data_IF_961028902648
#
_entry.id   IF_961028902648
#
_cell.length_a   1.000
_cell.length_b   1.000
_cell.length_c   1.000
_cell.angle_alpha   90.00
_cell.angle_beta   90.00
_cell.angle_gamma   90.00
#
_symmetry.space_group_name_H-M   'P 1'
#
loop_
_entity.id
_entity.type
_entity.pdbx_description
1 polymer ?
#
# COMPACT_ATOMS: atom_id res chain seq x y z
N UNK A 1 35.53 -1.51 -5.89
CA UNK A 1 35.78 -0.16 -6.16
C UNK A 1 35.75 0.11 -7.09
N UNK A 2 34.61 -0.06 -8.31
CA UNK A 2 33.99 0.15 -9.38
C UNK A 2 32.87 1.52 -9.41
N UNK A 3 33.27 2.27 -9.56
CA UNK A 3 32.21 3.67 -10.01
C UNK A 3 32.12 3.54 -11.72
N UNK A 4 30.84 3.36 -11.76
CA UNK A 4 29.93 3.31 -13.21
C UNK A 4 29.71 5.05 -13.25
N UNK A 5 30.17 5.40 -13.71
CA UNK A 5 29.60 6.69 -14.72
C UNK A 5 28.59 6.76 -15.90
N UNK A 6 27.91 7.35 -15.45
CA UNK A 6 26.25 7.98 -16.00
C UNK A 6 26.64 8.52 -17.17
N UNK A 7 26.44 8.48 -18.27
CA UNK A 7 26.37 9.64 -19.69
C UNK A 7 25.45 10.47 -19.53
N UNK A 8 25.88 11.60 -18.80
CA UNK A 8 24.59 12.81 -19.59
C UNK A 8 24.50 13.11 -20.98
N UNK A 9 23.32 12.66 -21.93
CA UNK A 9 23.37 12.51 -23.31
C UNK A 9 22.75 14.19 -23.55
N UNK A 10 23.95 15.21 -23.80
CA UNK A 10 23.42 16.62 -24.00
C UNK A 10 22.80 16.20 -25.69
N UNK A 11 21.28 16.39 -26.08
CA UNK A 11 20.58 16.22 -26.93
C UNK A 11 20.77 17.72 -27.81
N UNK A 12 21.49 17.47 -28.24
CA UNK A 12 22.06 19.40 -29.53
C UNK A 12 20.86 18.56 -30.59
N UNK A 13 19.84 19.68 -30.34
CA UNK A 13 18.71 20.12 -31.17
C UNK A 13 19.41 20.66 -32.40
N UNK A 14 19.35 20.15 -33.68
CA UNK A 14 19.85 20.90 -34.66
C UNK A 14 18.58 21.93 -35.14
N UNK A 15 18.60 23.13 -34.91
CA UNK A 15 17.74 24.37 -35.68
C UNK A 15 18.06 24.23 -37.34
N UNK A 16 17.18 23.50 -37.91
CA UNK A 16 17.00 23.47 -39.05
C UNK A 16 16.32 25.03 -39.09
N UNK A 17 16.84 26.31 -39.50
CA UNK A 17 16.22 27.24 -40.22
C UNK A 17 15.88 27.44 -41.18
N UNK A 18 14.40 27.59 -41.16
CA UNK A 18 13.37 27.91 -41.99
C UNK A 18 12.94 29.25 -41.75
N UNK A 19 13.36 30.30 -43.14
CA UNK A 19 12.99 31.60 -42.93
C UNK A 19 11.95 31.39 -43.82
N UNK A 20 10.85 32.04 -42.67
CA UNK A 20 9.44 32.22 -42.48
C UNK A 20 9.02 33.14 -41.58
N UNK A 21 9.20 34.85 -42.00
CA UNK A 21 8.81 35.49 -40.79
C UNK A 21 6.98 35.57 -40.50
N UNK A 22 6.67 34.77 -39.18
CA UNK A 22 5.49 34.86 -38.36
C UNK A 22 5.87 34.89 -37.17
N UNK A 23 5.48 36.09 -36.39
CA UNK A 23 5.57 36.05 -35.02
C UNK A 23 4.40 35.17 -34.28
N UNK A 24 4.64 33.72 -33.79
CA UNK A 24 3.82 33.71 -32.95
C UNK A 24 3.38 34.22 -31.46
N UNK A 25 2.42 34.72 -31.63
CA UNK A 25 2.18 35.44 -30.04
C UNK A 25 2.66 34.04 -28.80
N UNK A 26 3.52 34.31 -28.45
CA UNK A 26 4.00 32.83 -27.06
C UNK A 26 2.86 33.59 -26.50
N UNK A 27 1.53 32.91 -25.80
CA UNK A 27 0.98 32.71 -24.85
C UNK A 27 2.26 32.40 -23.57
N UNK A 28 1.99 32.91 -22.82
CA UNK A 28 2.83 32.58 -21.67
C UNK A 28 1.65 32.07 -20.51
N UNK A 29 1.65 30.64 -20.81
CA UNK A 29 0.87 29.67 -20.41
C UNK A 29 1.76 29.58 -18.70
N UNK A 30 1.50 30.25 -18.15
CA UNK A 30 1.49 29.99 -16.65
C UNK A 30 0.53 28.50 -16.00
N UNK A 31 1.56 27.43 -16.15
CA UNK A 31 1.11 26.16 -15.46
C UNK A 31 1.23 26.66 -13.91
N UNK A 32 -0.21 26.40 -13.33
CA UNK A 32 0.06 26.76 -11.85
C UNK A 32 0.55 25.45 -10.97
N UNK A 33 1.69 25.96 -10.59
CA UNK A 33 2.65 24.97 -9.77
C UNK A 33 1.33 24.83 -8.83
N UNK A 34 1.02 23.41 -9.11
CA UNK A 34 -0.07 23.00 -8.40
C UNK A 34 1.13 22.61 -6.64
N UNK A 35 1.49 23.00 -5.57
CA UNK A 35 1.65 22.41 -4.51
C UNK A 35 1.25 20.43 -4.49
N UNK A 36 2.41 19.79 -4.45
CA UNK A 36 1.30 18.65 -4.22
C UNK A 36 0.91 18.35 -2.55
N UNK A 37 -0.35 17.95 -2.79
CA UNK A 37 -1.09 17.75 -0.95
C UNK A 37 -0.10 16.93 -0.33
N UNK A 38 -0.17 17.12 1.46
CA UNK A 38 0.44 16.19 2.27
C UNK A 38 0.53 14.55 1.87
N UNK A 39 -0.57 14.42 1.79
CA UNK A 39 -0.37 12.54 0.97
C UNK A 39 0.43 12.60 -0.37
N UNK A 40 0.35 13.07 -1.16
CA UNK A 40 1.06 13.08 -2.59
C UNK A 40 2.83 13.35 -2.02
N UNK A 41 3.32 14.06 -1.26
CA UNK A 41 4.52 14.56 -0.73
C UNK A 41 4.54 13.40 0.33
N UNK A 42 3.84 12.64 1.34
CA UNK A 42 4.20 11.55 1.67
C UNK A 42 4.48 9.68 0.93
N UNK A 43 4.10 10.04 -0.13
CA UNK A 43 4.24 8.57 -0.90
C UNK A 43 5.88 9.31 -1.69
N UNK A 44 5.77 10.08 -2.27
CA UNK A 44 7.60 10.44 -2.62
C UNK A 44 8.34 9.92 -2.11
N UNK A 45 8.13 9.77 -1.10
CA UNK A 45 9.17 9.49 0.36
C UNK A 45 9.03 8.29 0.94
N UNK A 46 8.01 7.32 0.26
CA UNK A 46 8.12 5.99 0.60
C UNK A 46 8.65 5.13 -0.27
N UNK A 47 10.14 4.38 0.04
CA UNK A 47 10.77 3.62 -0.74
C UNK A 47 9.91 2.23 -1.09
N UNK A 48 9.92 1.11 -2.22
CA UNK A 48 9.07 0.38 -2.21
C UNK A 48 10.48 -0.77 -1.71
N UNK A 49 9.42 -1.53 -0.86
CA UNK A 49 10.36 -3.19 -0.71
C UNK A 49 10.09 -4.02 -1.54
N UNK A 50 11.14 -4.69 -2.40
CA UNK A 50 11.10 -5.67 -3.09
C UNK A 50 10.85 -6.93 -2.28
N UNK A 51 10.39 -6.69 -1.30
CA UNK A 51 10.00 -7.64 -0.21
C UNK A 51 8.53 -8.46 0.10
N UNK A 52 7.56 -7.26 -0.86
CA UNK A 52 6.01 -7.01 -0.85
C UNK A 52 5.99 -7.45 -2.45
N UNK A 53 5.18 -7.99 -2.89
CA UNK A 53 4.05 -7.80 -4.14
C UNK A 53 3.85 -6.80 -4.72
N UNK A 54 4.40 -6.51 -5.86
CA UNK A 54 4.22 -5.13 -6.52
C UNK A 54 2.35 -4.96 -6.66
N UNK A 55 1.59 -4.15 -6.54
CA UNK A 55 0.30 -3.30 -6.46
C UNK A 55 -0.51 -4.34 -7.95
N UNK A 56 0.21 -3.49 -9.15
CA UNK A 56 0.03 -3.90 -10.32
C UNK A 56 -0.35 -5.44 -10.52
N UNK A 57 0.94 -6.32 -10.00
CA UNK A 57 0.41 -7.73 -10.49
C UNK A 57 -0.52 -8.06 -9.53
N UNK A 58 -0.83 -7.65 -8.00
CA UNK A 58 -2.12 -8.33 -7.62
C UNK A 58 -3.49 -7.82 -7.94
N UNK A 59 -3.42 -6.57 -8.65
CA UNK A 59 -4.71 -6.06 -9.22
C UNK A 59 -5.15 -6.96 -10.26
N UNK A 60 -3.97 -7.18 -10.99
CA UNK A 60 -4.88 -8.18 -11.98
C UNK A 60 -5.33 -9.54 -11.97
N UNK A 61 -5.32 -10.00 -10.78
CA UNK A 61 -6.11 -11.32 -10.69
C UNK A 61 -7.42 -11.47 -10.16
N UNK A 62 -8.30 -12.65 -10.63
CA UNK A 62 -9.91 -12.44 -10.17
C UNK A 62 -10.07 -12.24 -8.79
N UNK A 63 -11.23 -11.43 -8.15
CA UNK A 63 -11.38 -11.28 -6.85
C UNK A 63 -12.86 -11.48 -6.73
N UNK A 64 -12.91 -12.30 -5.76
CA UNK A 64 -14.34 -12.35 -4.77
C UNK A 64 -14.77 -10.55 -4.37
N UNK A 65 -16.16 -10.86 -4.26
CA UNK A 65 -16.46 -9.85 -3.62
C UNK A 65 -17.50 -10.13 -2.87
N UNK A 66 -17.67 -9.50 -1.69
CA UNK A 66 -18.49 -10.03 -0.24
C UNK A 66 -19.61 -8.80 -0.86
N UNK A 67 -20.61 -8.81 0.13
CA UNK A 67 -21.96 -8.13 0.40
C UNK A 67 -21.98 -6.71 0.30
N UNK A 68 -20.76 -6.30 1.27
CA UNK A 68 -20.58 -5.13 1.67
C UNK A 68 -19.68 -4.23 1.18
N UNK A 69 -18.97 -4.96 -0.15
CA UNK A 69 -17.79 -4.57 -1.38
C UNK A 69 -16.68 -4.63 -1.19
N UNK A 70 -16.41 -5.37 -0.16
CA UNK A 70 -14.41 -5.62 -0.12
C UNK A 70 -14.37 -7.18 -1.52
N UNK A 71 -13.40 -6.56 -1.66
CA UNK A 71 -12.96 -7.65 -2.82
C UNK A 71 -11.64 -8.17 -2.44
N UNK A 72 -11.75 -8.98 -2.93
CA UNK A 72 -10.25 -10.05 -1.81
C UNK A 72 -9.78 -11.17 -3.14
N UNK A 73 -8.56 -11.58 -2.96
CA UNK A 73 -8.02 -12.90 -3.57
C UNK A 73 -7.11 -13.28 -2.71
N UNK A 74 -7.30 -14.95 -2.52
CA UNK A 74 -6.59 -15.18 -1.28
C UNK A 74 -5.53 -16.33 -2.25
N UNK A 75 -4.17 -16.14 -1.84
CA UNK A 75 -2.93 -16.62 -2.59
C UNK A 75 -2.50 -17.64 -2.01
N UNK A 76 -2.96 -17.75 -0.93
CA UNK A 76 -2.80 -19.29 0.13
C UNK A 76 -3.36 -19.11 1.12
N UNK A 77 -4.42 -20.62 1.48
CA UNK A 77 -5.21 -19.97 2.25
C UNK A 77 -4.80 -20.24 3.87
N UNK A 78 -3.26 -20.64 4.25
CA UNK A 78 -2.80 -21.17 5.48
C UNK A 78 -3.26 -22.54 6.30
N UNK A 79 -3.20 -22.31 7.08
CA UNK A 79 -3.83 -23.03 8.43
C UNK A 79 -5.21 -23.23 8.41
N UNK A 80 -6.12 -24.46 9.09
CA UNK A 80 -7.44 -24.37 9.02
C UNK A 80 -8.11 -23.85 9.83
N UNK A 81 -7.12 -23.09 10.96
CA UNK A 81 -7.74 -21.96 11.82
C UNK A 81 -7.90 -21.00 11.33
N UNK A 82 -8.72 -20.23 11.79
CA UNK A 82 -8.67 -18.68 11.08
C UNK A 82 -9.17 -18.14 12.24
N UNK A 83 -8.57 -16.70 12.42
CA UNK A 83 -8.85 -15.81 13.62
C UNK A 83 -10.02 -15.28 13.70
N UNK A 84 -10.34 -15.26 14.86
CA UNK A 84 -11.83 -14.29 14.99
C UNK A 84 -11.46 -12.64 15.72
N UNK A 85 -12.64 -12.22 16.11
CA UNK A 85 -11.96 -10.56 16.65
C UNK A 85 -11.96 -10.71 17.94
N UNK A 86 -11.11 -11.84 18.64
CA UNK A 86 -10.60 -11.46 20.06
C UNK A 86 -8.83 -12.37 19.35
N UNK A 87 -8.81 -12.81 18.60
CA UNK A 87 -7.21 -13.11 18.20
C UNK A 87 -6.59 -11.53 18.33
N UNK A 88 -5.29 -11.66 18.46
CA UNK A 88 -3.96 -10.70 18.37
C UNK A 88 -3.60 -11.79 17.05
N UNK A 89 -3.28 -10.79 15.87
CA UNK A 89 -2.47 -11.47 14.60
C UNK A 89 -1.53 -10.47 14.70
N UNK A 90 -0.41 -11.81 14.21
CA UNK A 90 0.94 -11.36 13.81
C UNK A 90 1.04 -11.36 12.23
N UNK A 91 1.33 -9.82 11.41
CA UNK A 91 1.24 -10.17 10.20
C UNK A 91 2.69 -9.24 9.37
N UNK A 92 2.81 -9.61 8.26
CA UNK A 92 3.26 -8.87 7.43
C UNK A 92 2.55 -8.32 6.02
N UNK A 93 2.49 -6.79 6.20
CA UNK A 93 1.55 -5.99 5.13
C UNK A 93 2.91 -5.16 4.18
N UNK A 94 1.35 -5.46 3.16
CA UNK A 94 2.11 -4.16 2.40
C UNK A 94 0.26 -2.95 2.32
N UNK A 95 0.19 -1.85 2.55
CA UNK A 95 -0.87 -0.81 2.10
C UNK A 95 -0.70 0.34 0.82
N UNK A 96 -1.77 -0.19 0.16
CA UNK A 96 -1.63 1.21 -0.94
C UNK A 96 -2.82 1.88 -1.46
N UNK A 97 -2.64 2.91 -1.26
CA UNK A 97 -3.73 4.22 -1.85
C UNK A 97 -3.97 3.45 -3.26
N UNK A 98 -5.15 4.00 -3.86
CA UNK A 98 -5.95 3.44 -5.35
C UNK A 98 -4.73 4.09 -6.76
N UNK A 99 -3.97 5.10 -5.99
CA UNK A 99 -2.93 5.60 -7.00
C UNK A 99 -1.62 5.07 -6.81
N UNK A 100 -1.60 4.18 -6.48
CA UNK A 100 -0.25 3.34 -6.06
C UNK A 100 0.15 3.59 -4.73
N UNK A 101 0.11 4.52 -4.23
CA UNK A 101 1.16 5.13 -2.95
C UNK A 101 0.94 4.11 -2.13
N UNK A 102 2.11 3.71 -1.44
CA UNK A 102 2.16 2.61 -0.54
C UNK A 102 2.04 3.73 1.24
N UNK A 103 1.27 3.90 1.95
CA UNK A 103 1.03 4.68 2.99
C UNK A 103 1.53 3.77 4.29
N UNK A 104 1.46 2.86 4.33
CA UNK A 104 2.33 1.56 5.22
C UNK A 104 2.58 0.54 5.08
N UNK A 105 3.87 -0.33 5.31
CA UNK A 105 4.56 -0.93 5.38
C UNK A 105 4.98 -2.14 6.32
N UNK A 106 4.80 -3.33 6.78
CA UNK A 106 6.05 -3.91 7.33
C UNK A 106 7.13 -4.05 7.29
N UNK A 107 6.95 -4.53 5.84
CA UNK A 107 8.74 -4.39 4.85
C UNK A 107 9.55 -3.31 5.17
N UNK A 108 8.71 -2.02 4.81
CA UNK A 108 9.93 -0.77 5.22
C UNK A 108 9.74 -0.97 6.56
N UNK A 109 9.65 -1.61 7.59
CA UNK A 109 10.08 -1.11 8.92
C UNK A 109 10.78 -2.53 9.28
N UNK A 110 11.15 -3.19 8.43
CA UNK A 110 11.99 -4.51 8.69
C UNK A 110 11.02 -4.88 10.18
N UNK A 111 9.91 -4.61 10.29
CA UNK A 111 9.13 -5.68 11.94
C UNK A 111 7.82 -5.46 11.48
N UNK A 112 7.23 -7.03 11.86
CA UNK A 112 5.96 -7.53 11.44
C UNK A 112 4.82 -6.53 12.24
N UNK A 113 3.95 -6.44 11.90
CA UNK A 113 3.01 -5.78 12.67
C UNK A 113 1.83 -6.66 13.28
N UNK A 114 1.69 -6.13 14.79
CA UNK A 114 0.87 -7.09 15.54
C UNK A 114 -0.36 -6.34 16.21
N UNK A 115 -1.55 -6.78 15.61
CA UNK A 115 -2.81 -6.17 15.98
C UNK A 115 -3.96 -7.18 16.59
N UNK A 116 -4.92 -6.28 17.45
CA UNK A 116 -5.86 -7.05 17.68
C UNK A 116 -7.01 -6.92 16.65
N UNK A 117 -7.41 -7.90 16.11
CA UNK A 117 -8.11 -8.38 15.08
C UNK A 117 -9.45 -7.47 15.31
N UNK A 118 -9.64 -7.31 16.04
CA UNK A 118 -11.29 -6.49 16.53
C UNK A 118 -11.12 -4.95 16.60
N UNK A 119 -9.69 -4.54 16.87
CA UNK A 119 -9.15 -3.26 16.79
C UNK A 119 -9.05 -2.09 15.61
N UNK A 120 -8.53 -3.27 14.39
CA UNK A 120 -8.98 -2.62 12.80
C UNK A 120 -9.21 -2.40 12.61
N UNK A 121 -9.49 -1.62 11.12
CA UNK A 121 -10.51 -1.46 10.30
C UNK A 121 -11.12 -2.88 9.93
N UNK A 122 -12.96 -1.95 9.63
CA UNK A 122 -13.54 -3.40 9.25
C UNK A 122 -12.95 -4.34 7.70
N UNK A 123 -12.52 -4.21 6.79
CA UNK A 123 -11.81 -4.40 6.13
C UNK A 123 -10.89 -5.49 6.46
N UNK A 124 -10.14 -5.36 7.04
CA UNK A 124 -9.07 -5.79 7.41
C UNK A 124 -9.66 -7.57 8.27
N UNK A 125 -10.75 -6.96 9.60
CA UNK A 125 -11.24 -7.97 10.47
C UNK A 125 -11.84 -8.83 9.31
N UNK A 126 -12.80 -8.79 8.71
CA UNK A 126 -12.53 -9.11 7.10
C UNK A 126 -12.35 -10.37 6.59
N UNK A 127 -11.24 -9.48 5.87
CA UNK A 127 -10.04 -10.29 5.14
C UNK A 127 -9.39 -11.02 5.89
N UNK A 128 -8.46 -10.73 6.77
CA UNK A 128 -8.39 -11.54 7.43
C UNK A 128 -8.89 -12.76 8.04
N UNK A 129 -9.54 -12.52 8.61
CA UNK A 129 -11.04 -13.57 9.17
C UNK A 129 -11.08 -14.86 8.09
N UNK A 130 -10.61 -14.40 6.38
CA UNK A 130 -10.86 -15.54 5.56
C UNK A 130 -9.41 -16.63 5.16
N UNK A 131 -8.88 -16.15 5.77
CA UNK A 131 -7.04 -17.07 5.76
C UNK A 131 -6.71 -18.03 7.37
N UNK A 132 -5.81 -18.37 7.05
CA UNK A 132 -5.62 -19.35 8.80
C UNK A 132 -3.67 -18.32 8.71
N UNK A 133 -3.31 -19.37 9.67
CA UNK A 133 -1.46 -18.96 10.23
C UNK A 133 -1.20 -19.37 8.43
N UNK A 134 0.10 -18.56 8.15
CA UNK A 134 0.86 -18.53 6.94
C UNK A 134 -0.08 -18.42 5.75
N UNK A 135 -1.04 -17.89 5.81
CA UNK A 135 -2.20 -17.56 5.35
C UNK A 135 -1.38 -16.05 4.03
N UNK A 136 -2.07 -15.71 2.86
CA UNK A 136 -2.06 -14.50 2.30
C UNK A 136 -3.09 -14.47 1.39
N UNK A 137 -2.89 -12.91 1.73
CA UNK A 137 -4.90 -12.56 0.72
C UNK A 137 -4.09 -10.80 0.22
N UNK A 138 -4.42 -10.39 -0.88
CA UNK A 138 -4.91 -9.28 -1.26
C UNK A 138 -6.19 -9.12 -1.04
N UNK A 139 -6.54 -8.04 -0.62
CA UNK A 139 -7.99 -7.32 -0.20
C UNK A 139 -7.63 -5.67 -0.74
N UNK A 140 -8.94 -5.32 -1.41
CA UNK A 140 -9.26 -4.29 -1.43
C UNK A 140 -10.41 -3.56 -1.16
N UNK A 141 -9.94 -2.98 -0.39
CA UNK A 141 -11.54 -2.15 1.31
C UNK A 141 -11.84 -0.71 0.76
N UNK A 142 -13.41 -0.79 0.13
CA UNK A 142 -14.19 0.56 0.10
C UNK A 142 -13.89 1.51 1.00
N UNK A 143 -13.81 2.62 1.26
CA UNK A 143 -13.42 3.63 2.05
C UNK A 143 -14.64 3.62 3.36
N UNK A 144 -16.06 2.80 3.06
CA UNK A 144 -16.71 2.67 4.09
C UNK A 144 -16.22 1.63 4.80
N UNK A 145 -15.61 0.48 4.51
CA UNK A 145 -14.73 -0.80 5.73
C UNK A 145 -13.11 -0.41 5.77
N UNK A 146 -13.06 1.23 5.99
CA UNK A 146 -11.85 1.40 5.96
C UNK A 146 -12.08 2.67 7.28
N UNK A 147 -11.32 3.97 6.40
CA UNK A 147 -11.52 5.03 7.29
C UNK A 147 -12.48 6.12 7.01
N UNK A 148 -13.38 5.62 6.38
CA UNK A 148 -14.66 6.31 5.78
C UNK A 148 -14.06 7.92 5.02
N UNK A 149 -14.94 8.88 5.58
CA UNK A 149 -14.62 10.29 4.49
C UNK A 149 -13.68 11.02 5.53
N UNK A 150 -13.69 10.81 6.83
CA UNK A 150 -12.33 11.40 7.63
C UNK A 150 -10.90 10.92 7.57
N UNK A 151 -10.59 10.27 6.33
CA UNK A 151 -9.51 9.22 6.19
C UNK A 151 -8.99 9.11 7.43
N UNK A 152 -7.41 9.10 7.52
CA UNK A 152 -6.38 9.14 8.30
C UNK A 152 -5.44 10.06 7.98
N UNK A 153 -5.28 11.02 8.05
CA UNK A 153 -4.92 11.99 7.51
C UNK A 153 -3.12 12.24 8.30
N UNK A 154 -2.01 12.51 8.30
CA UNK A 154 -1.49 13.16 6.56
C UNK A 154 -1.60 12.26 5.43
N UNK A 155 -1.90 10.23 5.58
CA UNK A 155 -1.40 9.29 4.80
C UNK A 155 -2.31 9.17 4.06
N UNK A 156 -3.72 9.15 4.56
CA UNK A 156 -4.82 8.75 3.46
C UNK A 156 -6.09 9.63 4.01
N UNK A 157 -6.27 10.25 2.53
CA UNK A 157 -7.32 10.93 2.35
C UNK A 157 -8.93 10.79 2.85
N UNK A 158 -9.59 11.19 2.77
CA UNK A 158 -10.95 10.51 3.25
C UNK A 158 -11.36 10.53 1.88
N UNK A 159 -12.35 9.67 1.63
CA UNK A 159 -13.17 8.54 0.84
C UNK A 159 -12.07 7.38 0.29
N UNK A 160 -11.08 7.35 0.51
CA UNK A 160 -10.10 6.27 -0.09
C UNK A 160 -10.48 5.10 -0.06
N UNK A 161 -10.45 4.57 -1.22
CA UNK A 161 -10.18 3.23 -1.38
C UNK A 161 -8.83 2.90 -0.94
N UNK A 162 -8.58 1.34 0.02
CA UNK A 162 -7.11 0.96 0.23
C UNK A 162 -6.77 -0.12 -0.04
N UNK A 163 -5.82 -0.50 -0.49
CA UNK A 163 -5.42 -1.79 -1.11
C UNK A 163 -4.52 -2.63 0.10
N UNK A 164 -4.51 -4.08 0.39
CA UNK A 164 -3.09 -4.27 0.77
C UNK A 164 -3.77 -5.59 0.60
N UNK A 165 -1.94 -6.35 0.37
CA UNK A 165 -1.30 -7.62 0.64
C UNK A 165 -0.97 -7.58 1.95
N UNK A 166 -1.40 -8.89 2.60
CA UNK A 166 -1.50 -9.42 3.88
C UNK A 166 -1.08 -10.89 3.83
N UNK A 167 -0.16 -11.20 4.60
CA UNK A 167 0.82 -12.48 4.92
C UNK A 167 0.34 -12.52 6.53
N UNK A 168 -0.63 -13.56 7.00
CA UNK A 168 -0.75 -13.83 8.45
C UNK A 168 0.20 -14.64 9.38
N UNK A 169 1.38 -14.63 10.01
CA UNK A 169 2.27 -15.14 9.95
C UNK A 169 1.96 -16.02 11.34
N UNK A 170 0.83 -15.44 12.26
CA UNK A 170 0.78 -16.14 13.76
C UNK A 170 -0.88 -15.89 13.91
N UNK A 171 -1.89 -16.37 14.55
CA UNK A 171 -2.72 -16.35 15.69
C UNK A 171 -2.56 -16.62 17.08
N UNK A 172 -2.42 -15.83 17.74
CA UNK A 172 -2.21 -15.62 19.08
C UNK A 172 -3.50 -15.26 20.41
N UNK A 173 -3.08 -15.23 21.80
CA UNK A 173 -3.87 -13.76 22.38
C UNK A 173 -2.92 -13.34 23.00
N UNK A 174 -3.45 -12.25 23.61
CA UNK A 174 -2.52 -10.94 23.92
C UNK A 174 -1.58 -11.62 25.35
N UNK A 175 -1.98 -12.50 25.36
CA UNK A 175 -1.15 -13.27 27.02
C UNK A 175 -0.35 -14.12 26.92
N UNK A 176 -0.57 -14.76 25.59
CA UNK A 176 0.30 -15.78 24.91
C UNK A 176 1.52 -14.82 24.35
N UNK A 177 0.93 -13.81 23.69
CA UNK A 177 2.19 -12.73 23.05
C UNK A 177 3.15 -12.54 23.76
N UNK A 178 2.61 -11.41 25.03
CA UNK A 178 3.29 -11.16 26.12
C UNK A 178 4.19 -11.67 26.79
N UNK A 179 3.63 -13.59 27.05
CA UNK A 179 4.86 -14.39 28.04
C UNK A 179 5.81 -14.77 27.01
N UNK A 180 5.44 -14.74 25.64
CA UNK A 180 6.27 -15.75 24.55
C UNK A 180 7.91 -14.18 24.47
N UNK A 181 7.34 -13.17 24.63
CA UNK A 181 8.74 -12.39 24.14
C UNK A 181 9.50 -12.13 26.16
N UNK A 182 8.78 -12.62 26.70
CA UNK A 182 9.46 -12.69 28.20
C UNK A 182 10.33 -14.05 28.28
N UNK A 183 10.24 -14.75 27.80
CA UNK A 183 10.99 -16.19 27.92
C UNK A 183 12.21 -15.85 26.77
N UNK A 184 11.77 -14.90 25.73
CA UNK A 184 12.97 -14.60 24.94
C UNK A 184 14.11 -13.45 25.41
N UNK A 185 14.05 -12.89 26.29
CA UNK A 185 14.90 -12.04 26.76
C UNK A 185 15.80 -12.83 28.07
#
# INVERSE_FOLDING_TARGET
>A
MYYLKIPFFFAIIIIFGCRGGGAYPTKNIQIPIIEPTPSEMYCQNMYYSNASPQLEALESEPREIDLDGLEYFILEDGEVEKPDLNSLVVTNYTGWLENGCVFDSSYIRAEPGVFPLGGVIQGWQKGISKIGENGKIFIKIPYSLGYGSQGAPPRIPGNSNLYFYVELLEITTVEEYLKDKDDKK
#
